data_IF_397902901392
#
_entry.id   IF_397902901392
#
_cell.length_a   1.000
_cell.length_b   1.000
_cell.length_c   1.000
_cell.angle_alpha   90.00
_cell.angle_beta   90.00
_cell.angle_gamma   90.00
#
_symmetry.space_group_name_H-M   'P 1'
#
loop_
_entity.id
_entity.type
_entity.pdbx_description
1 polymer ?
#
# COMPACT_ATOMS: atom_id res chain seq x y z
N UNK A 1 -20.53 1.90 -5.51
CA UNK A 1 -19.46 2.12 -6.30
C UNK A 1 -19.57 3.96 -6.19
N UNK A 2 -19.33 4.38 -5.63
CA UNK A 2 -19.48 5.86 -5.03
C UNK A 2 -17.93 6.53 -4.62
N UNK A 3 -16.95 6.33 -4.95
CA UNK A 3 -15.86 7.02 -4.90
C UNK A 3 -15.66 7.82 -5.98
N UNK A 4 -16.31 7.74 -7.55
CA UNK A 4 -15.68 8.42 -8.34
C UNK A 4 -16.89 8.68 -9.60
N UNK A 5 -17.43 9.80 -9.01
CA UNK A 5 -18.42 10.75 -10.41
C UNK A 5 -18.20 10.60 -11.41
N UNK A 6 -19.36 10.36 -12.23
CA UNK A 6 -19.70 10.32 -13.74
C UNK A 6 -18.70 11.44 -14.60
N UNK A 7 -18.74 12.56 -13.72
CA UNK A 7 -17.88 13.71 -14.50
C UNK A 7 -16.61 13.22 -14.45
N UNK A 8 -15.81 12.56 -13.53
CA UNK A 8 -14.31 12.56 -12.90
C UNK A 8 -14.10 11.11 -14.18
N UNK A 9 -15.00 10.26 -14.07
CA UNK A 9 -14.95 8.72 -14.83
C UNK A 9 -14.58 9.24 -16.33
N UNK A 10 -15.83 10.44 -16.78
CA UNK A 10 -15.64 10.60 -18.13
C UNK A 10 -14.05 11.30 -18.12
N UNK A 11 -13.78 12.19 -17.26
CA UNK A 11 -12.31 13.34 -17.39
C UNK A 11 -11.51 12.42 -17.91
N UNK A 12 -11.64 11.15 -17.81
CA UNK A 12 -10.42 10.09 -17.63
C UNK A 12 -10.67 8.97 -19.13
N UNK A 13 -11.89 8.25 -19.49
CA UNK A 13 -12.50 7.70 -20.13
C UNK A 13 -12.51 7.98 -21.38
N UNK A 14 -12.90 9.42 -21.15
CA UNK A 14 -13.37 10.59 -22.57
C UNK A 14 -12.99 11.71 -22.96
N UNK A 15 -11.52 11.64 -22.12
CA UNK A 15 -10.68 13.19 -22.40
C UNK A 15 -10.54 13.27 -24.12
N UNK A 16 -10.25 12.58 -24.57
CA UNK A 16 -10.39 12.94 -26.01
C UNK A 16 -11.84 12.60 -26.06
N UNK A 17 -12.97 13.69 -26.43
CA UNK A 17 -14.16 14.24 -26.65
C UNK A 17 -14.42 13.06 -27.90
N UNK A 18 -15.42 12.20 -27.83
CA UNK A 18 -16.13 11.36 -28.54
C UNK A 18 -16.70 11.74 -29.59
N UNK A 19 -16.66 12.18 -30.94
CA UNK A 19 -17.70 12.52 -31.57
C UNK A 19 -18.62 11.98 -31.88
N UNK A 20 -19.28 10.68 -31.99
CA UNK A 20 -20.10 9.77 -31.80
C UNK A 20 -20.76 9.45 -30.78
N UNK A 21 -20.82 10.10 -29.55
CA UNK A 21 -21.13 9.51 -28.48
C UNK A 21 -22.94 9.58 -28.72
N UNK A 22 -23.32 8.07 -27.82
CA UNK A 22 -24.79 7.83 -28.58
C UNK A 22 -25.65 7.97 -27.84
N UNK A 23 -27.09 8.42 -28.27
CA UNK A 23 -27.91 9.12 -26.85
C UNK A 23 -29.29 7.87 -26.87
N UNK A 24 -30.03 8.15 -26.14
CA UNK A 24 -31.11 7.36 -25.53
C UNK A 24 -31.61 6.84 -26.64
N UNK A 25 -32.11 6.85 -27.78
CA UNK A 25 -32.80 6.49 -28.65
C UNK A 25 -31.59 5.96 -29.90
N UNK A 26 -30.34 5.86 -29.71
CA UNK A 26 -29.30 4.99 -30.06
C UNK A 26 -30.00 3.91 -30.50
N UNK A 27 -29.34 2.61 -31.24
CA UNK A 27 -30.06 1.31 -31.37
C UNK A 27 -28.76 0.52 -30.32
N UNK A 28 -28.66 -0.65 -30.45
CA UNK A 28 -28.30 -1.45 -29.03
C UNK A 28 -26.65 -1.91 -29.78
N UNK A 29 -26.62 -1.93 -30.90
CA UNK A 29 -25.54 -2.25 -32.00
C UNK A 29 -23.97 -0.91 -31.66
N UNK A 30 -24.57 -0.16 -31.86
CA UNK A 30 -24.04 0.95 -32.12
C UNK A 30 -23.41 1.77 -30.61
N UNK A 31 -24.89 1.17 -29.46
CA UNK A 31 -24.15 1.86 -27.78
C UNK A 31 -23.01 0.63 -27.51
N UNK A 32 -23.12 -0.77 -27.74
CA UNK A 32 -22.20 -1.40 -27.80
C UNK A 32 -20.75 -1.77 -28.05
N UNK A 33 -20.44 -1.23 -29.30
CA UNK A 33 -19.20 -0.74 -29.98
C UNK A 33 -18.91 0.47 -29.55
N UNK A 34 -19.53 1.55 -29.05
CA UNK A 34 -18.68 2.89 -28.08
C UNK A 34 -18.39 2.06 -27.06
N UNK A 35 -19.09 1.24 -26.15
CA UNK A 35 -18.83 0.90 -24.86
C UNK A 35 -17.41 0.12 -25.23
N UNK A 36 -17.67 -0.85 -26.28
CA UNK A 36 -16.01 -1.47 -26.40
C UNK A 36 -15.21 -0.20 -26.64
N UNK A 37 -15.56 0.42 -27.19
CA UNK A 37 -14.30 1.28 -28.14
C UNK A 37 -13.70 2.23 -26.55
N UNK A 38 -14.60 2.71 -25.66
CA UNK A 38 -14.28 3.41 -24.84
C UNK A 38 -13.31 2.29 -23.46
N UNK A 39 -14.17 1.21 -22.88
CA UNK A 39 -13.50 0.49 -21.94
C UNK A 39 -12.27 -0.37 -22.25
N UNK A 40 -12.98 -0.97 -23.40
CA UNK A 40 -11.80 -1.81 -24.01
C UNK A 40 -10.59 -1.79 -24.93
N UNK A 41 -11.11 -0.86 -26.26
CA UNK A 41 -9.70 -0.47 -26.99
C UNK A 41 -9.11 1.37 -26.00
N UNK A 42 -10.05 1.48 -24.89
CA UNK A 42 -9.52 3.11 -24.43
C UNK A 42 -8.89 4.17 -25.51
N UNK A 43 -10.23 4.22 -26.42
CA UNK A 43 -9.71 4.92 -27.75
C UNK A 43 -9.75 6.34 -27.05
N UNK A 44 -10.63 6.58 -26.19
CA UNK A 44 -11.05 8.16 -26.12
C UNK A 44 -10.40 8.68 -24.88
N UNK A 45 -9.27 7.95 -24.93
CA UNK A 45 -8.23 8.35 -23.44
C UNK A 45 -6.61 8.91 -23.78
N UNK A 46 -6.48 10.27 -23.25
CA UNK A 46 -5.26 10.69 -23.39
C UNK A 46 -4.60 9.20 -23.48
N UNK A 47 -3.06 9.47 -24.50
CA UNK A 47 -2.13 8.48 -24.14
C UNK A 47 -1.37 8.77 -23.34
N UNK A 48 -0.84 7.55 -22.17
CA UNK A 48 0.01 7.55 -20.82
C UNK A 48 1.36 8.12 -21.51
N UNK A 49 1.50 9.14 -21.01
CA UNK A 49 2.83 10.08 -20.74
C UNK A 49 3.88 9.11 -20.01
N UNK A 50 3.98 7.52 -19.64
CA UNK A 50 5.15 7.12 -18.57
C UNK A 50 4.82 5.69 -18.76
N UNK A 51 5.63 4.80 -17.84
CA UNK A 51 4.95 3.78 -17.31
C UNK A 51 4.18 3.75 -16.32
N UNK A 52 2.86 2.99 -16.46
CA UNK A 52 1.78 3.42 -15.44
C UNK A 52 1.44 2.91 -14.23
N UNK A 53 2.77 1.77 -13.96
CA UNK A 53 3.34 1.75 -12.53
C UNK A 53 4.19 3.13 -12.04
N UNK A 54 4.98 3.69 -12.32
CA UNK A 54 5.27 5.15 -11.89
C UNK A 54 4.11 6.33 -11.98
N UNK A 55 3.16 6.23 -12.58
CA UNK A 55 2.03 7.00 -12.58
C UNK A 55 1.07 6.89 -11.42
N UNK A 56 1.01 5.31 -11.21
CA UNK A 56 0.17 5.00 -9.52
C UNK A 56 1.26 5.24 -8.41
N UNK A 57 2.60 5.56 -8.70
CA UNK A 57 3.65 5.85 -7.33
C UNK A 57 3.13 7.29 -7.47
N UNK A 58 3.23 7.74 -8.55
CA UNK A 58 3.13 9.48 -8.16
C UNK A 58 1.58 9.61 -7.75
N UNK A 59 0.78 9.14 -7.93
CA UNK A 59 -0.71 9.31 -7.78
C UNK A 59 -0.51 9.01 -6.10
N UNK A 60 -0.05 8.07 -5.50
CA UNK A 60 -0.06 7.47 -3.97
C UNK A 60 0.51 8.70 -3.04
N UNK A 61 1.97 9.18 -3.78
CA UNK A 61 2.35 10.35 -3.14
C UNK A 61 1.66 11.46 -3.06
N UNK A 62 1.26 11.80 -4.49
CA UNK A 62 0.16 13.12 -4.22
C UNK A 62 -0.82 12.82 -3.66
N UNK A 63 -2.01 11.77 -2.83
CA UNK A 63 -3.01 11.60 -2.50
C UNK A 63 -4.18 11.68 -3.30
N UNK A 64 -3.72 11.52 -5.08
CA UNK A 64 -4.73 12.04 -6.31
C UNK A 64 -5.59 10.68 -6.49
N UNK A 65 -6.56 10.77 -6.05
CA UNK A 65 -7.49 8.93 -6.50
C UNK A 65 -7.70 9.23 -7.91
N UNK A 66 -7.80 10.13 -8.66
CA UNK A 66 -8.00 10.53 -10.05
C UNK A 66 -7.04 9.92 -10.95
N UNK A 67 -5.62 10.78 -10.57
CA UNK A 67 -4.55 10.32 -11.22
C UNK A 67 -3.96 8.51 -11.00
N UNK A 68 -4.71 8.10 -9.36
CA UNK A 68 -4.12 6.48 -9.84
C UNK A 68 -5.24 6.06 -10.20
N UNK A 69 -6.45 6.51 -10.36
CA UNK A 69 -7.60 5.48 -11.62
C UNK A 69 -7.31 5.74 -12.86
N UNK A 70 -6.70 7.33 -13.23
CA UNK A 70 -5.96 6.92 -14.46
C UNK A 70 -4.78 5.78 -14.63
N UNK A 71 -4.02 5.77 -13.85
CA UNK A 71 -2.80 4.46 -13.96
C UNK A 71 -3.65 3.46 -13.91
N UNK A 72 -3.97 2.76 -13.36
CA UNK A 72 -5.13 1.76 -13.34
C UNK A 72 -5.94 1.31 -14.32
N UNK A 73 -6.03 2.73 -14.97
CA UNK A 73 -6.85 2.90 -16.27
C UNK A 73 -5.99 2.26 -17.31
N UNK A 74 -5.20 2.86 -17.48
CA UNK A 74 -3.49 2.31 -18.28
C UNK A 74 -2.92 1.24 -18.13
N UNK A 75 -3.00 0.06 -17.21
CA UNK A 75 -2.91 -1.29 -16.59
C UNK A 75 -1.92 -1.29 -15.66
N UNK A 76 -1.67 -0.45 -14.62
CA UNK A 76 -0.43 -0.50 -14.32
C UNK A 76 -1.40 -1.34 -13.17
N UNK A 77 -0.62 -2.35 -12.54
CA UNK A 77 -0.79 -3.39 -11.23
C UNK A 77 -0.66 -3.19 -10.02
N UNK A 78 -1.78 -3.22 -9.63
CA UNK A 78 -2.36 -2.79 -8.08
C UNK A 78 -1.52 -3.35 -7.16
N UNK A 79 -1.10 -5.07 -7.33
CA UNK A 79 -0.58 -5.88 -6.66
C UNK A 79 1.03 -6.00 -6.98
N UNK A 80 1.93 -5.31 -7.66
CA UNK A 80 3.23 -5.34 -8.05
C UNK A 80 4.27 -4.35 -7.01
N UNK A 81 4.71 -4.56 -6.63
CA UNK A 81 5.73 -4.22 -5.53
C UNK A 81 6.51 -3.15 -6.40
N UNK A 82 7.01 -1.97 -5.40
CA UNK A 82 7.76 -0.68 -6.31
C UNK A 82 9.26 -1.42 -6.01
N UNK A 83 10.11 -0.95 -6.77
CA UNK A 83 11.52 -0.93 -6.17
C UNK A 83 11.97 -0.49 -4.96
N UNK A 84 12.93 -0.80 -4.46
CA UNK A 84 12.73 0.03 -3.07
C UNK A 84 13.73 1.80 -3.56
N UNK A 85 14.59 1.47 -4.57
CA UNK A 85 14.93 3.03 -5.11
C UNK A 85 14.22 4.09 -5.52
N UNK A 86 12.86 3.41 -6.16
CA UNK A 86 11.84 4.24 -6.41
C UNK A 86 11.11 5.15 -5.53
N UNK A 87 11.22 4.51 -3.87
CA UNK A 87 10.74 5.09 -2.88
C UNK A 87 11.54 6.25 -2.21
N UNK A 88 10.36 7.69 -1.98
CA UNK A 88 11.09 8.57 -1.52
C UNK A 88 11.76 8.26 -0.16
N UNK A 89 11.04 8.01 0.59
CA UNK A 89 11.23 7.40 1.71
C UNK A 89 10.79 6.07 2.58
N UNK A 90 11.63 4.68 2.71
CA UNK A 90 11.46 3.41 2.48
C UNK A 90 11.08 3.39 3.58
N UNK A 91 9.81 2.96 4.36
CA UNK A 91 9.82 2.66 5.47
C UNK A 91 10.27 1.25 5.63
N UNK A 92 11.05 1.26 6.47
CA UNK A 92 11.11 -0.72 7.48
C UNK A 92 10.00 -0.97 8.34
N UNK A 93 9.56 -1.96 7.82
CA UNK A 93 8.53 -2.83 9.17
C UNK A 93 9.08 -3.83 9.77
N UNK A 94 10.43 -3.52 10.11
CA UNK A 94 11.29 -4.00 11.55
C UNK A 94 11.74 -2.63 12.29
N UNK A 95 11.30 -3.28 13.55
CA UNK A 95 11.84 -2.26 14.61
C UNK A 95 13.30 -2.45 14.83
N UNK A 96 13.64 -1.21 14.98
CA UNK A 96 15.13 -0.46 15.01
C UNK A 96 15.59 -0.92 16.33
N UNK A 97 16.56 -2.75 15.97
CA UNK A 97 16.66 -3.35 17.48
C UNK A 97 17.56 -3.08 18.54
N UNK A 98 17.65 -0.96 18.35
CA UNK A 98 17.91 -0.86 19.53
C UNK A 98 17.45 -1.12 21.23
N UNK A 99 17.89 -1.97 21.39
CA UNK A 99 17.69 -2.39 22.86
C UNK A 99 18.54 -1.42 23.69
N UNK A 100 17.40 -0.65 24.62
CA UNK A 100 18.26 -0.07 25.71
C UNK A 100 18.01 -0.89 26.94
N UNK A 101 18.92 -1.10 27.51
CA UNK A 101 19.38 -1.91 28.85
C UNK A 101 19.41 -0.70 29.78
N UNK A 102 18.12 -0.69 30.92
CA UNK A 102 18.69 0.57 31.68
C UNK A 102 19.03 -0.51 32.65
N UNK A 103 20.36 -0.64 33.14
CA UNK A 103 20.63 -1.72 34.34
C UNK A 103 21.09 -0.36 36.27
N UNK A 104 20.75 -1.16 36.97
CA UNK A 104 21.06 -0.31 38.33
C UNK A 104 22.81 -0.56 38.51
N UNK A 105 23.11 1.05 38.47
CA UNK A 105 24.51 0.89 39.09
C UNK A 105 24.64 -0.37 40.50
N UNK A 106 25.93 -0.87 40.61
CA UNK A 106 25.48 -1.86 41.79
C UNK A 106 27.06 -1.28 42.99
N UNK A 107 26.83 -1.48 44.54
CA UNK A 107 27.93 -1.36 44.84
C UNK A 107 28.94 -2.19 45.24
N UNK A 108 29.91 -2.52 45.90
CA UNK A 108 30.88 -3.40 46.03
C UNK A 108 30.25 -4.60 46.94
N UNK A 109 29.30 -4.50 47.96
CA UNK A 109 28.29 -5.29 48.28
C UNK A 109 26.86 -5.55 47.53
N UNK A 110 27.11 -5.56 46.15
CA UNK A 110 25.85 -5.66 45.52
C UNK A 110 24.61 -5.25 45.39
N UNK A 111 24.67 -4.09 46.21
CA UNK A 111 23.40 -3.14 46.35
C UNK A 111 22.87 -1.99 45.03
N UNK A 112 21.87 -1.89 44.68
CA UNK A 112 21.58 -0.90 43.87
C UNK A 112 21.44 0.68 44.37
N UNK A 113 22.52 1.47 43.45
CA UNK A 113 22.37 2.67 44.32
C UNK A 113 20.93 2.98 43.53
N UNK A 114 20.58 4.20 44.42
CA UNK A 114 18.48 4.31 44.25
C UNK A 114 18.65 5.50 43.00
N UNK A 115 19.84 6.21 42.64
CA UNK A 115 19.56 7.68 41.74
C UNK A 115 20.79 7.06 40.47
N UNK A 116 21.00 5.92 40.21
CA UNK A 116 22.23 5.79 39.33
C UNK A 116 21.87 4.35 38.51
N UNK A 117 21.60 4.66 37.21
CA UNK A 117 21.41 3.69 36.31
C UNK A 117 21.91 4.15 35.03
N UNK A 118 22.77 2.73 34.76
CA UNK A 118 23.65 2.68 33.32
C UNK A 118 22.58 2.31 32.41
N UNK A 119 22.40 3.07 31.18
CA UNK A 119 21.78 2.71 29.93
C UNK A 119 22.75 2.23 29.06
N UNK A 120 22.24 0.94 29.00
CA UNK A 120 23.81 0.36 27.60
C UNK A 120 22.80 0.35 26.25
N UNK A 121 23.25 0.81 25.30
CA UNK A 121 23.03 0.52 24.32
C UNK A 121 23.33 -0.37 23.71
N UNK A 122 22.59 -1.73 23.56
CA UNK A 122 22.83 -2.75 22.37
C UNK A 122 22.86 -2.49 21.30
N UNK A 123 24.17 -2.59 20.17
CA UNK A 123 24.00 -2.56 18.91
C UNK A 123 22.90 -3.79 18.58
N UNK A 124 22.23 -3.87 17.72
CA UNK A 124 21.69 -4.88 16.80
C UNK A 124 23.03 -5.71 16.39
N UNK A 125 23.27 -6.95 17.33
CA UNK A 125 23.54 -8.19 16.77
C UNK A 125 24.09 -8.05 15.14
N UNK A 126 24.92 -7.96 14.61
CA UNK A 126 25.25 -7.98 13.01
C UNK A 126 24.61 -8.93 12.62
N UNK A 127 22.76 -8.52 12.18
CA UNK A 127 22.24 -8.98 10.73
C UNK A 127 22.83 -8.95 10.24
N UNK A 128 22.47 -9.56 9.00
CA UNK A 128 22.95 -9.40 7.75
C UNK A 128 22.60 -7.92 6.96
N UNK A 129 23.41 -6.65 7.14
CA UNK A 129 22.90 -5.56 6.58
C UNK A 129 21.70 -5.38 5.30
N UNK A 130 21.71 -6.78 4.41
CA UNK A 130 20.80 -7.22 3.22
C UNK A 130 19.45 -7.54 4.05
N UNK A 131 18.96 -8.24 5.05
CA UNK A 131 17.71 -8.45 5.11
C UNK A 131 16.55 -7.37 6.02
N UNK A 132 17.12 -5.88 6.08
CA UNK A 132 16.47 -5.02 6.40
C UNK A 132 15.75 -4.73 5.29
N UNK A 133 16.71 -4.43 4.40
CA UNK A 133 15.76 -3.79 3.00
C UNK A 133 14.78 -4.56 2.52
N UNK A 134 14.22 -5.68 2.94
CA UNK A 134 13.34 -6.64 1.96
C UNK A 134 11.91 -6.22 3.25
N UNK A 135 11.88 -5.60 4.21
CA UNK A 135 10.71 -5.80 5.15
C UNK A 135 10.17 -4.06 4.84
N UNK A 136 10.07 -3.49 3.94
CA UNK A 136 9.88 -2.22 3.39
C UNK A 136 8.68 -1.90 3.07
N UNK A 137 7.96 -0.98 3.36
CA UNK A 137 6.38 -0.67 2.23
C UNK A 137 6.41 -0.54 1.20
N UNK A 138 6.50 -1.14 0.38
CA UNK A 138 6.88 -1.51 -1.19
C UNK A 138 5.39 -1.54 -2.06
N UNK A 139 4.47 -1.81 -1.38
CA UNK A 139 2.81 -2.46 -2.43
C UNK A 139 2.05 -1.15 -2.41
N UNK A 140 1.33 -0.88 -3.11
CA UNK A 140 0.32 0.19 -3.51
C UNK A 140 -0.60 0.03 -2.22
N UNK A 141 -1.20 -0.56 -2.05
CA UNK A 141 -2.10 -1.08 -0.61
C UNK A 141 -0.93 -0.40 0.67
N UNK A 142 -0.62 -1.14 0.99
CA UNK A 142 0.60 -0.43 1.87
C UNK A 142 0.99 0.66 2.06
N UNK A 143 1.30 1.55 1.29
CA UNK A 143 1.80 3.09 0.92
C UNK A 143 0.23 3.92 1.14
N UNK A 144 -0.87 3.91 0.52
CA UNK A 144 -2.02 4.16 0.76
C UNK A 144 -2.38 3.85 2.21
N UNK A 145 -2.64 2.91 3.26
CA UNK A 145 -2.31 2.59 4.31
C UNK A 145 -1.39 3.44 5.39
N UNK A 146 0.02 3.39 4.97
CA UNK A 146 1.01 4.15 5.61
C UNK A 146 0.55 5.81 5.47
N UNK A 147 -0.32 6.49 4.30
CA UNK A 147 -0.43 7.75 4.12
C UNK A 147 -2.07 7.91 4.81
N UNK A 148 -2.53 7.00 5.63
CA UNK A 148 -3.83 6.89 6.00
C UNK A 148 -5.15 7.89 4.61
N UNK A 149 -4.83 7.21 3.79
CA UNK A 149 -6.06 7.24 2.36
C UNK A 149 -6.43 6.37 2.60
N UNK A 150 -7.78 6.33 3.23
CA UNK A 150 -8.75 5.20 3.28
C UNK A 150 -9.87 5.01 1.68
N UNK A 151 -9.31 6.53 1.30
CA UNK A 151 -10.30 6.44 -0.16
C UNK A 151 -9.29 5.68 -1.04
N UNK A 152 -8.06 6.03 -1.19
CA UNK A 152 -7.34 5.24 -2.43
C UNK A 152 -7.34 3.96 -1.61
N UNK A 153 -7.02 3.43 -0.58
CA UNK A 153 -7.40 1.92 -0.27
C UNK A 153 -8.66 0.99 -0.89
N UNK A 154 -10.07 2.12 -1.00
CA UNK A 154 -10.94 1.31 -1.30
C UNK A 154 -10.78 1.45 -3.00
N UNK A 155 -9.95 2.29 -3.42
CA UNK A 155 -9.98 2.32 -5.14
C UNK A 155 -8.90 0.62 -5.67
N UNK A 156 -7.86 0.74 -4.69
CA UNK A 156 -7.01 -0.16 -4.97
C UNK A 156 -7.79 -2.08 -4.53
N UNK A 157 -8.68 -1.80 -3.62
CA UNK A 157 -9.62 -2.98 -3.52
C UNK A 157 -10.93 -3.22 -4.55
N UNK A 158 -10.93 -2.10 -4.45
CA UNK A 158 -12.03 -2.62 -5.93
C UNK A 158 -11.18 -2.86 -7.09
N UNK A 159 -9.91 -2.51 -7.49
CA UNK A 159 -9.26 -3.08 -8.49
C UNK A 159 -8.46 -4.54 -8.34
N UNK A 160 -8.90 -4.84 -7.33
CA UNK A 160 -8.12 -6.30 -7.17
C UNK A 160 -6.79 -6.52 -6.19
N UNK A 161 -6.82 -5.15 -5.53
CA UNK A 161 -5.66 -5.51 -4.59
C UNK A 161 -5.80 -6.70 -3.41
N UNK A 162 -4.89 -7.92 -3.56
CA UNK A 162 -5.09 -8.48 -2.17
C UNK A 162 -3.64 -8.65 -1.79
N UNK A 163 -4.34 -8.79 -0.56
CA UNK A 163 -4.12 -8.52 0.69
C UNK A 163 -3.18 -9.81 1.38
N UNK A 164 -3.64 -11.06 0.31
CA UNK A 164 -2.78 -12.52 0.93
C UNK A 164 -1.65 -12.80 -0.44
N UNK A 165 -1.73 -12.34 -0.72
CA UNK A 165 -0.52 -12.69 -1.77
C UNK A 165 0.68 -12.47 -1.32
N UNK A 166 2.05 -13.55 -1.49
CA UNK A 166 3.11 -13.53 -0.88
C UNK A 166 3.58 -12.64 -1.35
N UNK A 167 4.75 -11.88 -0.86
CA UNK A 167 5.61 -10.68 -1.36
C UNK A 167 6.80 -11.99 -1.41
N UNK A 168 7.66 -11.98 -3.00
CA UNK A 168 8.26 -12.80 -3.27
C UNK A 168 9.73 -12.95 -2.76
N UNK A 169 10.15 -11.74 -2.48
CA UNK A 169 11.00 -11.33 -1.30
C UNK A 169 11.27 -11.92 0.46
N UNK A 170 10.45 -11.55 0.41
CA UNK A 170 10.18 -12.53 2.49
C UNK A 170 9.71 -13.24 2.47
N UNK A 171 8.63 -13.86 1.09
CA UNK A 171 8.11 -15.05 1.40
C UNK A 171 6.85 -14.87 1.87
N UNK A 172 6.40 -13.62 2.93
CA UNK A 172 5.47 -13.46 3.68
C UNK A 172 3.95 -12.74 3.07
N UNK A 173 2.97 -13.84 3.49
CA UNK A 173 1.92 -12.40 2.82
C UNK A 173 1.75 -10.90 3.05
N UNK A 174 1.41 -10.27 1.83
CA UNK A 174 1.44 -8.65 2.35
C UNK A 174 0.32 -8.41 4.13
N UNK A 175 -0.46 -9.67 4.27
CA UNK A 175 -1.43 -9.16 5.45
C UNK A 175 -0.64 -9.52 6.84
N UNK A 176 0.96 -10.42 6.40
CA UNK A 176 1.56 -10.64 7.83
C UNK A 176 2.67 -9.48 7.89
N UNK A 177 2.75 -8.78 6.51
CA UNK A 177 3.61 -7.69 6.76
C UNK A 177 2.91 -6.61 6.87
N UNK A 178 1.69 -6.29 6.65
CA UNK A 178 0.28 -5.11 7.60
C UNK A 178 0.83 -5.24 9.55
N UNK A 179 0.61 -6.45 9.27
CA UNK A 179 0.89 -6.86 10.88
C UNK A 179 2.37 -7.09 11.73
N UNK A 180 3.35 -6.80 10.96
CA UNK A 180 4.74 -6.53 11.49
C UNK A 180 4.80 -4.74 11.58
N UNK A 181 4.07 -4.25 10.29
CA UNK A 181 3.73 -2.68 10.90
C UNK A 181 3.40 -2.35 11.68
N UNK A 182 2.44 -2.91 12.49
CA UNK A 182 2.08 -2.00 13.48
C UNK A 182 2.59 -1.26 14.85
N UNK A 183 3.80 -0.97 14.81
CA UNK A 183 4.65 0.15 15.14
C UNK A 183 4.67 1.16 14.26
N UNK A 184 4.44 1.19 13.00
CA UNK A 184 4.10 2.82 11.86
C UNK A 184 2.67 2.78 11.63
N UNK A 185 2.38 1.79 11.74
CA UNK A 185 1.03 1.91 11.42
C UNK A 185 -0.30 2.22 12.57
N UNK A 186 -0.94 3.38 12.37
CA UNK A 186 -2.04 3.18 13.32
C UNK A 186 -3.24 2.58 13.67
N UNK A 187 -3.87 2.34 14.72
CA UNK A 187 -5.11 1.66 15.06
C UNK A 187 -6.07 1.23 14.45
N UNK A 188 -6.18 2.55 13.84
CA UNK A 188 -7.51 2.59 13.01
C UNK A 188 -7.74 1.82 11.94
N UNK A 189 -5.92 1.52 11.43
CA UNK A 189 -5.82 0.99 10.19
C UNK A 189 -6.17 -0.48 10.20
N UNK A 190 -5.97 -0.95 11.36
CA UNK A 190 -6.35 -3.04 11.41
C UNK A 190 -7.74 -2.80 11.72
N UNK A 191 -8.24 -2.05 12.71
CA UNK A 191 -10.24 -1.90 12.43
C UNK A 191 -10.47 -1.88 11.20
N UNK A 192 -10.01 -1.05 10.22
CA UNK A 192 -10.35 -0.67 9.04
C UNK A 192 -10.22 -1.86 8.23
N UNK A 193 -8.81 -2.59 8.16
CA UNK A 193 -8.88 -3.93 7.05
C UNK A 193 -9.62 -4.63 7.80
N UNK A 194 -9.87 -5.10 8.99
CA UNK A 194 -10.61 -6.21 9.53
C UNK A 194 -12.05 -6.23 9.27
N UNK A 195 -12.87 -4.82 9.41
CA UNK A 195 -13.97 -4.70 9.25
C UNK A 195 -14.16 -5.28 7.83
N UNK A 196 -13.31 -4.25 6.45
CA UNK A 196 -12.89 -5.07 5.01
C UNK A 196 -12.93 -6.75 5.12
N UNK A 197 -12.04 -7.41 5.58
CA UNK A 197 -11.70 -8.45 5.49
C UNK A 197 -12.77 -9.51 6.23
N UNK A 198 -13.68 -9.49 7.12
CA UNK A 198 -14.99 -9.96 8.04
C UNK A 198 -16.28 -9.93 6.65
N UNK A 199 -16.02 -8.39 5.87
CA UNK A 199 -17.13 -8.41 4.82
C UNK A 199 -16.92 -9.30 3.94
N UNK A 200 -15.40 -9.91 3.53
CA UNK A 200 -14.97 -10.37 3.00
C UNK A 200 -14.92 -11.76 3.07
N UNK A 201 -14.95 -12.19 3.96
CA UNK A 201 -14.80 -13.80 4.90
C UNK A 201 -13.41 -13.89 5.07
N UNK A 202 -12.75 -13.31 4.81
CA UNK A 202 -11.19 -13.02 5.01
C UNK A 202 -10.35 -13.29 6.14
N UNK A 203 -9.19 -13.77 6.23
CA UNK A 203 -8.54 -14.15 7.54
C UNK A 203 -8.55 -12.46 8.49
N UNK A 204 -8.61 -12.22 9.43
CA UNK A 204 -8.37 -10.97 10.29
C UNK A 204 -6.65 -11.04 10.50
N UNK A 205 -6.37 -9.99 9.69
CA UNK A 205 -4.86 -9.14 10.54
C UNK A 205 -4.74 -9.06 11.81
N UNK A 206 -3.83 -9.87 12.43
CA UNK A 206 -2.97 -9.72 13.63
C UNK A 206 -2.00 -8.65 13.82
N UNK A 207 -1.64 -8.11 14.77
CA UNK A 207 -0.26 -7.63 14.89
C UNK A 207 0.34 -8.79 15.43
N UNK A 208 1.86 -8.65 14.81
CA UNK A 208 3.18 -9.57 14.84
C UNK A 208 4.40 -9.16 15.29
N UNK A 209 4.52 -9.67 16.89
CA UNK A 209 5.49 -8.85 17.40
C UNK A 209 7.03 -9.83 16.74
N UNK A 210 6.96 -10.99 15.61
CA UNK A 210 8.17 -11.59 15.76
C UNK A 210 7.94 -11.99 14.16
N UNK A 211 8.84 -11.94 13.86
CA UNK A 211 9.23 -12.33 12.20
C UNK A 211 9.27 -14.06 12.14
N UNK A 212 8.91 -14.84 11.39
CA UNK A 212 9.03 -15.90 11.40
C UNK A 212 10.49 -16.41 10.72
N UNK A 213 11.46 -16.79 11.51
CA UNK A 213 11.95 -17.52 11.26
C UNK A 213 12.24 -18.18 10.30
N UNK A 214 12.50 -18.37 9.36
CA UNK A 214 12.73 -19.48 8.36
C UNK A 214 14.15 -20.34 8.20
#
# INVERSE_FOLDING_TARGET
MLLIGNQNANSIWEALKPENKPEWNTDKETRHQFIYAKYVQKRFMKPSEGAPSMQLLEALESKNVLKALEAIAHGADVNDPYPVDMLSNPVSLVPSSNVFLRLPVLDVQGNPYPDKVIDISIPPQSAPKTKKEYYVIRYPIHLALYHHDFTMAELLFQYGSDTHKLDEVTGCSLADLIGYGHHVLQDDIFEYLNNKNRSRGQALISKLNHIPSK
#
